data_IF_800955975934
#
_entry.id   IF_800955975934
#
_cell.length_a   1.000
_cell.length_b   1.000
_cell.length_c   1.000
_cell.angle_alpha   90.00
_cell.angle_beta   90.00
_cell.angle_gamma   90.00
#
_symmetry.space_group_name_H-M   'P 1'
#
loop_
_entity.id
_entity.type
_entity.pdbx_description
1 polymer ?
#
# COMPACT_ATOMS: atom_id res chain seq x y z
N UNK A 1 -2.33 -13.06 10.17
CA UNK A 1 -2.81 -14.14 8.96
C UNK A 1 -2.60 -12.98 7.96
N UNK A 2 -3.55 -11.66 7.56
CA UNK A 2 -3.43 -11.03 6.79
C UNK A 2 -2.30 -10.04 6.38
N UNK A 3 -1.26 -9.80 7.48
CA UNK A 3 0.15 -9.24 7.20
C UNK A 3 0.45 -10.38 6.57
N UNK A 4 1.13 -11.40 6.79
CA UNK A 4 1.71 -12.31 6.12
C UNK A 4 1.32 -12.48 4.65
N UNK A 5 -0.14 -12.83 4.50
CA UNK A 5 -0.56 -13.14 3.13
C UNK A 5 0.14 -11.61 2.21
N UNK A 6 -0.35 -10.03 2.56
CA UNK A 6 0.33 -9.27 2.02
C UNK A 6 1.89 -8.50 1.98
N UNK A 7 2.35 -9.36 2.77
CA UNK A 7 3.95 -9.11 2.75
C UNK A 7 4.30 -10.45 1.30
N UNK A 8 3.97 -11.40 1.59
CA UNK A 8 3.77 -12.45 0.38
C UNK A 8 3.54 -11.88 -0.42
N UNK A 9 2.20 -11.43 -1.18
CA UNK A 9 2.18 -10.79 -2.63
C UNK A 9 2.56 -9.33 -2.90
N UNK A 10 3.52 -8.52 -1.63
CA UNK A 10 4.12 -7.66 -2.12
C UNK A 10 5.74 -8.38 -2.76
N UNK A 11 6.21 -9.50 -2.25
CA UNK A 11 7.29 -9.81 -2.39
C UNK A 11 6.97 -10.90 -3.94
N UNK A 12 5.70 -11.25 -4.10
CA UNK A 12 5.46 -11.74 -5.30
C UNK A 12 5.71 -10.44 -6.63
N UNK A 13 4.79 -9.21 -6.31
CA UNK A 13 4.64 -8.43 -6.95
C UNK A 13 6.25 -7.60 -7.38
N UNK A 14 6.99 -8.18 -6.29
CA UNK A 14 8.64 -7.81 -6.96
C UNK A 14 9.79 -8.27 -7.99
N UNK A 15 9.07 -9.66 -8.09
CA UNK A 15 9.86 -10.64 -9.13
C UNK A 15 9.89 -10.50 -10.68
N UNK A 16 10.60 -10.42 -11.78
CA UNK A 16 10.06 -10.28 -12.84
C UNK A 16 9.63 -10.91 -13.46
N UNK A 17 8.61 -11.68 -12.94
CA UNK A 17 7.27 -12.69 -13.59
C UNK A 17 6.31 -11.34 -13.03
N UNK A 18 6.27 -11.02 -11.50
CA UNK A 18 5.68 -10.05 -10.73
C UNK A 18 5.10 -8.95 -11.62
N UNK A 19 6.13 -8.26 -11.90
CA UNK A 19 6.16 -7.18 -12.40
C UNK A 19 5.41 -6.78 -13.81
N UNK A 20 5.90 -7.98 -14.85
CA UNK A 20 4.72 -8.26 -15.88
C UNK A 20 3.42 -8.72 -15.85
N UNK A 21 3.00 -9.27 -14.98
CA UNK A 21 1.74 -9.73 -14.41
C UNK A 21 0.93 -8.84 -13.95
N UNK A 22 1.53 -8.49 -12.41
CA UNK A 22 0.74 -7.98 -11.15
C UNK A 22 0.65 -6.48 -11.87
N UNK A 23 -0.73 -5.97 -12.48
CA UNK A 23 -0.48 -4.14 -12.05
C UNK A 23 -1.29 -3.75 -11.24
N UNK A 24 -1.44 -4.37 -10.79
CA UNK A 24 -2.09 -3.96 -9.05
C UNK A 24 -1.43 -3.46 -8.03
N UNK A 25 0.20 -3.29 -7.67
CA UNK A 25 0.94 -3.72 -7.07
C UNK A 25 1.04 -2.66 -5.59
N UNK A 26 -0.08 -1.78 -5.85
CA UNK A 26 -0.12 -0.57 -4.72
C UNK A 26 -1.35 -1.35 -3.69
N UNK A 27 -2.15 -1.96 -4.38
CA UNK A 27 -3.28 -2.33 -3.72
C UNK A 27 -2.48 -3.38 -2.56
N UNK A 28 -1.72 -3.95 -2.41
CA UNK A 28 -1.08 -4.97 -1.33
C UNK A 28 -0.44 -3.92 -0.49
N UNK A 29 0.32 -2.79 -0.53
CA UNK A 29 1.05 -2.00 0.03
C UNK A 29 -0.23 -1.01 0.85
N UNK A 30 -0.93 -0.56 -0.01
CA UNK A 30 -2.38 -0.24 0.53
C UNK A 30 -3.30 -0.58 2.06
N UNK A 31 -3.32 -2.23 1.53
CA UNK A 31 -3.87 -2.86 2.76
C UNK A 31 -3.25 -3.10 3.20
N UNK A 32 -1.90 -3.49 3.31
CA UNK A 32 -0.48 -3.66 5.03
C UNK A 32 -0.75 -2.28 5.46
N UNK A 33 -0.83 -0.84 5.14
CA UNK A 33 -0.75 -0.24 5.56
C UNK A 33 -2.31 0.13 6.92
N UNK A 34 -2.99 -0.17 6.47
CA UNK A 34 -4.50 -0.42 7.12
C UNK A 34 -3.94 -1.75 8.18
N UNK A 35 -3.37 -2.52 8.10
CA UNK A 35 -3.53 -3.48 8.81
C UNK A 35 -2.05 -3.79 10.01
N UNK A 36 -1.33 -2.84 9.43
CA UNK A 36 -0.50 -2.17 10.05
C UNK A 36 -1.01 -0.57 11.44
N UNK A 37 -1.96 -0.25 11.01
CA UNK A 37 -2.65 0.79 11.66
C UNK A 37 -3.70 0.11 13.07
N UNK A 38 -4.09 -1.02 12.50
CA UNK A 38 -4.82 -1.40 13.21
C UNK A 38 -3.63 -1.94 14.62
N UNK A 39 -2.51 -2.65 13.53
CA UNK A 39 -1.62 -2.83 15.02
C UNK A 39 -0.69 -1.79 15.77
N UNK A 40 -1.39 -0.64 15.76
CA UNK A 40 -0.69 0.45 16.09
C UNK A 40 0.80 0.44 16.29
N UNK A 41 0.71 0.01 14.29
CA UNK A 41 2.39 -0.08 14.03
C UNK A 41 2.87 1.00 13.02
N UNK A 42 2.41 2.42 13.53
CA UNK A 42 2.19 3.57 12.96
C UNK A 42 3.88 4.14 11.99
N UNK A 43 5.01 3.74 12.01
CA UNK A 43 5.88 4.08 11.19
C UNK A 43 5.77 2.92 10.25
N UNK A 44 5.33 1.67 10.03
CA UNK A 44 5.64 0.52 9.25
C UNK A 44 4.19 1.21 8.63
N UNK A 45 2.96 1.10 9.10
CA UNK A 45 2.29 2.06 8.40
C UNK A 45 2.13 3.16 7.35
N UNK A 46 3.03 3.85 7.88
CA UNK A 46 3.40 5.38 7.15
C UNK A 46 4.22 5.18 5.68
N UNK A 47 5.29 3.86 6.01
CA UNK A 47 6.06 3.62 4.76
C UNK A 47 5.42 3.23 3.96
N UNK A 48 4.29 2.27 4.31
CA UNK A 48 3.27 1.32 3.17
C UNK A 48 2.17 2.64 2.99
N UNK A 49 1.70 3.52 3.04
CA UNK A 49 0.78 4.50 2.75
C UNK A 49 1.94 5.31 1.42
N UNK A 50 3.29 5.49 1.99
CA UNK A 50 3.89 6.01 0.76
C UNK A 50 4.18 5.40 -0.37
N UNK A 51 4.64 4.11 -0.07
CA UNK A 51 4.62 3.26 -1.37
C UNK A 51 3.17 2.60 -2.22
N UNK A 52 1.95 3.22 -1.35
CA UNK A 52 0.37 3.02 -1.89
C UNK A 52 0.11 4.25 -2.64
N UNK A 53 0.94 4.93 -2.21
CA UNK A 53 0.48 6.85 -2.88
C UNK A 53 1.47 7.12 -4.38
N UNK A 54 2.73 6.52 -4.20
CA UNK A 54 4.03 6.37 -5.12
C UNK A 54 3.52 5.36 -6.49
N UNK A 55 2.91 4.03 -6.38
CA UNK A 55 2.35 3.18 -7.20
C UNK A 55 0.96 3.18 -7.55
N UNK A 56 -0.09 3.97 -6.33
CA UNK A 56 -1.65 3.62 -6.68
C UNK A 56 -1.90 4.67 -7.83
N UNK A 57 -3.27 4.28 -8.50
CA UNK A 57 -3.46 4.60 -10.03
C UNK A 57 -5.03 5.13 -9.55
N UNK A 58 -5.52 6.56 -10.08
CA UNK A 58 -7.01 6.94 -10.10
C UNK A 58 -8.07 6.37 -10.97
N UNK A 59 -7.35 5.95 -12.19
CA UNK A 59 -7.60 4.97 -13.04
C UNK A 59 -8.39 3.23 -12.63
N UNK A 60 -7.40 2.66 -11.75
CA UNK A 60 -7.59 1.60 -10.77
C UNK A 60 -9.42 2.04 -10.18
N UNK A 61 -10.55 1.51 -10.08
CA UNK A 61 -11.61 1.94 -9.72
C UNK A 61 -11.64 1.58 -8.19
N UNK A 62 -10.62 0.84 -8.02
CA UNK A 62 -10.51 0.00 -6.54
C UNK A 62 -9.61 1.02 -5.45
N UNK A 63 -8.83 1.66 -5.88
CA UNK A 63 -7.30 2.37 -5.45
C UNK A 63 -7.61 4.02 -4.87
N UNK A 64 -8.67 4.90 -5.77
CA UNK A 64 -9.50 6.26 -5.15
C UNK A 64 -9.30 6.12 -3.92
N UNK A 65 -10.24 5.72 -3.23
CA UNK A 65 -10.64 5.26 -1.99
C UNK A 65 -8.96 5.27 -0.94
N UNK A 66 -8.23 4.58 -1.11
CA UNK A 66 -6.88 3.88 -0.94
C UNK A 66 -6.02 5.21 -0.95
N UNK A 67 -5.80 6.08 -2.39
CA UNK A 67 -5.17 6.68 -2.48
C UNK A 67 -5.86 8.29 -1.67
N UNK A 68 -6.50 8.28 -1.13
CA UNK A 68 -7.66 9.44 0.11
C UNK A 68 -6.74 9.22 1.06
N UNK A 69 -6.54 7.75 1.65
CA UNK A 69 -6.52 7.61 3.15
C UNK A 69 -4.78 7.29 3.14
N UNK A 70 -4.14 7.25 2.43
CA UNK A 70 -2.86 7.39 2.19
C UNK A 70 -2.24 8.75 2.28
N UNK A 71 -3.45 10.00 1.28
CA UNK A 71 -2.51 11.45 1.10
C UNK A 71 -3.07 11.29 2.72
N UNK A 72 -4.10 11.41 3.42
CA UNK A 72 -4.66 11.70 4.67
C UNK A 72 -3.15 11.51 5.58
N UNK A 73 -2.56 9.93 5.75
CA UNK A 73 -2.00 9.41 6.68
C UNK A 73 -0.55 10.43 6.45
N UNK A 74 -0.24 10.58 5.04
CA UNK A 74 1.30 11.10 4.94
C UNK A 74 1.17 12.44 5.61
N UNK A 75 -0.04 13.32 4.67
CA UNK A 75 -0.07 14.88 5.32
C UNK A 75 -0.23 15.15 6.86
N UNK A 76 -0.44 14.16 7.81
CA UNK A 76 -0.54 14.59 9.52
C UNK A 76 0.58 13.93 9.85
N UNK A 77 1.61 13.06 8.99
CA UNK A 77 3.08 12.89 9.38
C UNK A 77 3.82 14.14 8.80
N UNK A 78 3.30 14.84 8.07
CA UNK A 78 4.00 16.26 7.55
C UNK A 78 5.09 15.24 6.23
N UNK A 79 4.61 14.45 5.56
CA UNK A 79 5.24 13.97 4.37
C UNK A 79 4.73 14.30 3.05
N UNK A 80 3.79 15.76 3.29
CA UNK A 80 3.10 16.15 1.71
C UNK A 80 3.21 17.76 2.18
#
# INVERSE_FOLDING_TARGET
QAESILTGAIALATTPEGLEQITTRASAHCLLAQVYEQQTRNSEALEQWQTCSELGSIVNPDQPKWLVLAYKALKKAGKL
#
